data_IF_438354849533
#
_entry.id   IF_438354849533
#
_cell.length_a   1.000
_cell.length_b   1.000
_cell.length_c   1.000
_cell.angle_alpha   90.00
_cell.angle_beta   90.00
_cell.angle_gamma   90.00
#
_symmetry.space_group_name_H-M   'P 1'
#
loop_
_entity.id
_entity.type
_entity.pdbx_description
1 polymer ?
#
# COMPACT_ATOMS: atom_id res chain seq x y z
N UNK A 1 11.45 -53.26 -61.14
CA UNK A 1 12.69 -53.57 -61.31
C UNK A 1 13.26 -54.75 -62.41
N UNK A 2 13.64 -54.48 -63.32
CA UNK A 2 15.31 -53.98 -63.28
C UNK A 2 15.77 -53.14 -63.49
N UNK A 3 17.23 -52.55 -62.85
CA UNK A 3 18.07 -52.13 -63.15
C UNK A 3 19.04 -52.25 -64.57
N UNK A 4 19.59 -51.63 -65.05
CA UNK A 4 21.30 -51.18 -65.61
C UNK A 4 21.92 -49.79 -66.26
N UNK A 5 22.26 -49.17 -65.85
CA UNK A 5 24.06 -48.65 -65.61
C UNK A 5 24.45 -47.95 -67.14
N UNK A 6 24.78 -47.03 -66.91
CA UNK A 6 26.61 -46.40 -66.86
C UNK A 6 27.25 -45.54 -65.92
N UNK A 7 28.51 -45.92 -65.79
CA UNK A 7 28.93 -45.17 -65.03
C UNK A 7 30.03 -44.23 -65.76
N UNK A 8 30.36 -42.87 -65.59
CA UNK A 8 31.68 -42.50 -65.66
C UNK A 8 32.12 -41.86 -64.47
N UNK A 9 33.50 -41.25 -64.38
CA UNK A 9 34.56 -41.04 -63.22
C UNK A 9 35.13 -39.12 -63.41
N UNK A 10 35.45 -38.94 -62.06
CA UNK A 10 36.58 -38.53 -61.66
C UNK A 10 37.02 -37.08 -62.46
N UNK A 11 37.16 -35.75 -62.05
CA UNK A 11 38.43 -34.68 -61.51
C UNK A 11 37.98 -34.25 -60.70
N UNK A 12 39.14 -34.25 -59.97
CA UNK A 12 39.42 -33.29 -58.77
C UNK A 12 39.76 -31.63 -59.30
N UNK A 13 39.53 -30.54 -58.75
CA UNK A 13 40.96 -29.90 -58.16
C UNK A 13 40.17 -28.20 -57.61
N UNK A 14 40.15 -27.77 -56.35
CA UNK A 14 39.38 -26.42 -55.97
C UNK A 14 39.61 -26.21 -54.23
N UNK A 15 40.70 -26.11 -53.84
CA UNK A 15 41.10 -25.79 -52.22
C UNK A 15 40.40 -24.60 -52.03
N UNK A 16 40.19 -24.31 -51.29
CA UNK A 16 39.86 -23.34 -50.37
C UNK A 16 39.77 -23.25 -49.13
N UNK A 17 40.69 -22.91 -48.12
CA UNK A 17 40.26 -22.99 -46.65
C UNK A 17 39.67 -22.18 -46.67
N UNK A 18 38.32 -22.35 -45.76
CA UNK A 18 37.90 -20.67 -44.86
C UNK A 18 37.79 -21.42 -43.32
N UNK A 19 38.84 -21.39 -42.86
CA UNK A 19 38.66 -21.50 -41.30
C UNK A 19 38.61 -19.33 -40.90
N UNK A 20 37.68 -19.46 -39.78
CA UNK A 20 37.87 -18.78 -39.51
C UNK A 20 36.62 -17.74 -39.57
N UNK A 21 35.46 -17.52 -39.45
CA UNK A 21 34.60 -16.54 -38.80
C UNK A 21 33.27 -16.96 -37.31
N UNK A 22 33.58 -18.20 -36.80
CA UNK A 22 32.50 -18.72 -36.20
C UNK A 22 32.43 -17.95 -34.64
N UNK A 23 33.44 -17.90 -33.92
CA UNK A 23 33.75 -16.85 -33.12
C UNK A 23 33.14 -15.69 -32.27
N UNK A 24 32.94 -14.84 -33.72
CA UNK A 24 32.32 -13.84 -33.45
C UNK A 24 30.79 -13.55 -33.48
N UNK A 25 29.92 -14.33 -33.46
CA UNK A 25 28.23 -14.61 -33.28
C UNK A 25 28.05 -14.89 -32.17
N UNK A 26 28.71 -15.72 -31.27
CA UNK A 26 28.31 -16.27 -30.23
C UNK A 26 28.43 -15.31 -29.02
N UNK A 27 29.42 -14.71 -29.30
CA UNK A 27 29.64 -13.79 -27.73
C UNK A 27 28.50 -12.44 -27.89
N UNK A 28 27.95 -11.94 -28.72
CA UNK A 28 26.97 -10.79 -29.00
C UNK A 28 25.72 -11.75 -28.49
N UNK A 29 25.28 -13.09 -28.60
CA UNK A 29 24.27 -13.22 -27.60
C UNK A 29 24.54 -13.56 -26.44
N UNK A 30 25.42 -14.30 -25.60
CA UNK A 30 25.65 -14.19 -24.62
C UNK A 30 25.54 -13.34 -23.85
N UNK A 31 26.08 -12.02 -24.32
CA UNK A 31 26.33 -10.35 -23.94
C UNK A 31 24.92 -9.86 -23.94
N UNK A 32 23.78 -10.06 -24.82
CA UNK A 32 22.80 -9.47 -24.37
C UNK A 32 22.17 -10.21 -23.81
N UNK A 33 22.01 -11.85 -23.46
CA UNK A 33 21.65 -12.33 -22.59
C UNK A 33 21.68 -12.27 -20.87
N UNK A 34 22.75 -12.14 -20.78
CA UNK A 34 23.68 -11.43 -19.51
C UNK A 34 23.11 -9.83 -19.11
N UNK A 35 22.83 -8.99 -20.22
CA UNK A 35 22.40 -7.79 -19.77
C UNK A 35 21.00 -7.59 -20.00
N UNK A 36 20.25 -8.26 -20.53
CA UNK A 36 18.50 -8.43 -20.07
C UNK A 36 18.41 -8.90 -18.92
N UNK A 37 19.03 -9.77 -17.98
CA UNK A 37 19.33 -10.46 -16.74
C UNK A 37 19.69 -9.69 -15.74
N UNK A 38 20.63 -8.55 -15.90
CA UNK A 38 21.21 -7.47 -15.17
C UNK A 38 20.63 -6.38 -15.70
N UNK A 39 19.40 -6.42 -16.43
CA UNK A 39 18.63 -5.06 -16.49
C UNK A 39 16.98 -5.56 -16.28
N UNK A 40 16.94 -6.18 -14.78
CA UNK A 40 15.95 -6.70 -14.36
C UNK A 40 14.94 -5.77 -13.80
N UNK A 41 15.03 -4.72 -14.06
CA UNK A 41 13.80 -3.75 -13.82
C UNK A 41 12.71 -4.48 -13.22
N UNK A 42 12.65 -4.04 -12.35
CA UNK A 42 11.52 -4.59 -11.10
C UNK A 42 10.19 -3.57 -11.59
N UNK A 43 9.45 -4.41 -12.93
CA UNK A 43 8.16 -3.94 -13.14
C UNK A 43 7.30 -4.14 -12.22
N UNK A 44 7.06 -3.35 -11.58
CA UNK A 44 6.24 -3.49 -10.46
C UNK A 44 4.72 -3.18 -11.01
N UNK A 45 3.79 -3.93 -10.28
CA UNK A 45 2.60 -3.87 -10.69
C UNK A 45 1.65 -2.97 -10.09
N UNK A 46 1.05 -2.42 -11.48
CA UNK A 46 -0.15 -1.29 -11.32
C UNK A 46 -0.28 -1.06 -9.71
N UNK A 47 -1.00 -2.64 -9.17
CA UNK A 47 -1.44 -2.63 -7.77
C UNK A 47 -0.55 -2.30 -6.87
N UNK A 48 0.62 -2.82 -7.11
CA UNK A 48 1.95 -2.35 -6.03
C UNK A 48 2.50 -0.86 -6.13
N UNK A 49 2.41 0.11 -7.70
CA UNK A 49 2.46 0.72 -7.63
C UNK A 49 1.67 2.00 -6.53
N UNK A 50 0.43 1.56 -6.94
CA UNK A 50 -0.47 2.28 -6.35
C UNK A 50 -0.30 1.85 -4.91
N UNK A 51 -0.16 0.81 -4.31
CA UNK A 51 -0.07 0.67 -2.94
C UNK A 51 0.73 1.51 -2.22
N UNK A 52 2.36 1.39 -3.24
CA UNK A 52 3.45 2.35 -2.56
C UNK A 52 2.93 4.00 -2.66
N UNK A 53 2.35 4.33 -3.16
CA UNK A 53 2.33 5.55 -3.55
C UNK A 53 1.01 6.17 -2.10
N UNK A 54 0.03 5.52 -2.12
CA UNK A 54 -0.68 5.85 -1.26
C UNK A 54 -0.64 5.53 0.19
N UNK A 55 1.17 4.67 0.07
CA UNK A 55 1.60 4.28 1.65
C UNK A 55 2.49 5.20 1.73
N UNK A 56 2.81 5.73 0.84
CA UNK A 56 3.73 7.16 1.04
C UNK A 56 2.96 8.52 1.27
N UNK A 57 2.06 8.62 0.68
CA UNK A 57 0.97 10.04 0.91
C UNK A 57 0.58 10.05 2.25
N UNK A 58 0.20 8.46 2.94
CA UNK A 58 -0.33 8.03 4.66
C UNK A 58 0.70 8.42 5.30
N UNK A 59 2.06 7.86 4.84
CA UNK A 59 3.18 8.16 5.98
C UNK A 59 3.24 9.68 5.61
N UNK A 60 3.43 10.40 4.71
CA UNK A 60 3.96 11.92 4.60
C UNK A 60 2.96 12.33 5.75
N UNK A 61 1.73 12.17 5.28
CA UNK A 61 0.57 12.91 6.19
C UNK A 61 0.37 12.98 7.60
N UNK A 62 0.99 11.84 7.70
CA UNK A 62 1.00 11.01 9.24
C UNK A 62 2.11 11.64 9.86
N UNK A 63 3.47 11.99 9.33
CA UNK A 63 4.58 12.63 9.34
C UNK A 63 4.53 13.75 10.12
N UNK A 64 3.75 14.85 9.00
CA UNK A 64 3.56 16.27 9.25
C UNK A 64 2.41 16.42 10.28
N UNK A 65 1.26 15.51 10.44
CA UNK A 65 0.80 15.61 11.93
C UNK A 65 1.38 15.17 13.33
N UNK A 66 2.38 14.46 12.61
CA UNK A 66 3.03 14.00 14.46
C UNK A 66 3.89 15.39 14.94
N UNK A 67 4.24 16.16 14.07
CA UNK A 67 4.87 17.40 13.85
C UNK A 67 3.91 18.57 14.94
N UNK A 68 2.65 18.71 14.65
CA UNK A 68 1.77 19.29 15.30
C UNK A 68 1.82 19.16 16.86
N UNK A 69 1.43 19.95 17.67
CA UNK A 69 1.78 19.79 19.33
C UNK A 69 0.20 19.90 19.53
N UNK A 70 -0.33 19.41 19.99
CA UNK A 70 -1.54 18.86 20.84
C UNK A 70 -1.53 18.48 21.97
N UNK A 71 -2.89 19.68 22.77
CA UNK A 71 -3.29 19.84 23.93
C UNK A 71 -3.06 18.40 24.65
N UNK A 72 -3.20 17.33 23.85
CA UNK A 72 -3.01 15.90 24.16
C UNK A 72 -2.06 14.81 23.40
N UNK A 73 -1.13 14.58 23.88
CA UNK A 73 0.32 14.03 23.17
C UNK A 73 -0.29 13.24 22.28
N UNK A 74 -1.41 12.39 22.93
CA UNK A 74 -1.29 10.80 22.48
C UNK A 74 -2.61 10.81 20.84
N UNK A 75 -3.10 12.32 21.38
CA UNK A 75 -4.64 12.43 19.89
C UNK A 75 -4.10 13.09 18.71
N UNK A 76 -4.57 12.50 17.49
CA UNK A 76 -4.32 12.64 16.42
C UNK A 76 -5.86 13.45 15.55
N UNK A 77 -5.48 14.38 14.54
CA UNK A 77 -6.37 14.93 13.68
C UNK A 77 -7.07 13.26 12.95
N UNK A 78 -6.38 12.96 12.49
CA UNK A 78 -6.38 11.22 11.69
C UNK A 78 -6.38 11.92 10.18
N UNK A 79 -5.35 12.76 9.77
CA UNK A 79 -5.16 13.67 8.08
C UNK A 79 -4.41 12.45 7.73
N UNK A 80 -3.64 11.24 8.51
CA UNK A 80 -2.62 10.34 8.44
C UNK A 80 -3.51 9.21 7.54
N UNK A 81 -4.73 8.84 7.63
CA UNK A 81 -5.72 7.84 7.52
C UNK A 81 -6.10 8.08 5.80
N UNK A 82 -6.33 9.39 5.70
CA UNK A 82 -7.06 9.52 3.91
C UNK A 82 -5.80 8.40 2.80
N UNK A 83 -4.57 8.46 3.08
CA UNK A 83 -4.15 7.83 2.05
C UNK A 83 -4.84 5.82 2.79
N UNK A 84 -4.84 5.64 3.96
CA UNK A 84 -5.12 4.13 4.19
C UNK A 84 -6.86 4.04 3.77
N UNK A 85 -7.70 5.14 4.08
CA UNK A 85 -9.41 5.27 3.33
C UNK A 85 -9.11 5.07 1.89
N UNK A 86 -8.57 5.95 1.05
CA UNK A 86 -8.35 5.34 -0.19
C UNK A 86 -8.15 4.30 -0.55
N UNK A 87 -6.98 3.36 -0.05
CA UNK A 87 -6.76 2.13 -0.12
C UNK A 87 -7.75 1.23 -0.08
N UNK A 88 -8.55 1.51 1.19
CA UNK A 88 -9.61 0.48 1.30
C UNK A 88 -10.42 0.68 0.11
N UNK A 89 -10.64 1.37 -0.46
CA UNK A 89 -12.00 2.18 -1.68
C UNK A 89 -11.19 1.95 -3.02
N UNK A 90 -10.02 2.01 -3.23
CA UNK A 90 -9.17 1.36 -4.70
C UNK A 90 -8.98 0.18 -4.58
N UNK A 91 -8.40 -0.18 -3.87
CA UNK A 91 -7.38 -1.79 -3.86
C UNK A 91 -8.11 -2.31 -3.18
N UNK A 92 -7.19 -3.46 -2.39
CA UNK A 92 -7.70 -4.59 -1.93
C UNK A 92 -7.85 -3.87 -0.29
N UNK A 93 -8.52 -4.72 0.65
CA UNK A 93 -8.78 -4.59 2.24
C UNK A 93 -7.37 -4.98 2.93
N UNK A 94 -6.72 -6.07 2.24
CA UNK A 94 -5.81 -6.04 2.33
C UNK A 94 -4.20 -5.12 2.23
N UNK A 95 -4.08 -4.59 0.92
CA UNK A 95 -3.47 -3.29 0.81
C UNK A 95 -3.83 -2.04 1.23
N UNK A 96 -4.75 -2.03 2.07
CA UNK A 96 -5.09 -0.93 3.07
C UNK A 96 -4.33 -1.13 3.72
N UNK A 97 -4.57 -2.30 4.33
CA UNK A 97 -3.71 -2.69 5.62
C UNK A 97 -2.41 -2.84 5.62
N UNK A 98 -1.77 -3.08 4.41
CA UNK A 98 -0.39 -2.91 4.64
C UNK A 98 0.29 -1.15 4.30
N UNK A 99 -1.16 -0.49 3.65
CA UNK A 99 -0.62 1.00 4.02
C UNK A 99 -0.37 1.67 5.05
N UNK A 100 -1.20 1.12 6.35
CA UNK A 100 -2.02 1.52 7.52
C UNK A 100 -0.43 1.09 8.27
N UNK A 101 0.09 -0.23 7.74
CA UNK A 101 1.19 -0.65 8.45
C UNK A 101 2.21 0.10 8.18
N UNK A 102 2.60 0.38 6.83
CA UNK A 102 3.65 1.17 6.44
C UNK A 102 3.78 2.54 6.68
N UNK A 103 2.51 3.38 6.80
CA UNK A 103 2.09 4.62 7.31
C UNK A 103 2.93 4.80 8.84
N UNK A 104 2.48 3.61 10.09
CA UNK A 104 2.87 3.45 11.07
C UNK A 104 4.79 3.06 11.41
N UNK A 105 4.65 2.42 10.42
CA UNK A 105 6.32 1.99 10.93
C UNK A 105 7.05 3.06 10.17
N UNK A 106 7.22 3.80 8.70
CA UNK A 106 7.55 4.76 8.31
C UNK A 106 7.71 6.42 8.67
N UNK A 107 6.18 6.40 9.27
CA UNK A 107 6.19 7.98 9.85
C UNK A 107 6.57 7.89 11.32
N UNK A 108 6.04 6.76 11.99
CA UNK A 108 6.88 6.69 13.31
C UNK A 108 8.33 6.49 13.26
N UNK A 109 9.12 6.38 12.34
CA UNK A 109 10.54 6.29 12.04
C UNK A 109 11.51 7.66 11.75
N UNK A 110 10.45 8.50 11.07
CA UNK A 110 10.58 9.42 10.56
C UNK A 110 10.36 10.60 11.73
N UNK A 111 9.60 10.05 12.75
CA UNK A 111 9.23 11.09 13.95
C UNK A 111 9.80 10.96 14.61
N UNK A 112 11.24 10.04 14.66
CA UNK A 112 11.77 9.70 15.78
C UNK A 112 11.05 8.88 16.84
N UNK A 113 10.10 8.35 16.80
CA UNK A 113 9.20 7.99 17.63
C UNK A 113 8.96 6.39 17.63
N UNK A 114 9.74 6.09 17.01
CA UNK A 114 9.72 4.14 16.34
C UNK A 114 9.89 3.22 18.19
N UNK A 115 8.69 2.20 17.93
CA UNK A 115 9.01 1.65 19.64
C UNK A 115 8.99 2.50 20.46
N UNK A 116 8.26 3.89 20.55
CA UNK A 116 7.93 4.41 22.09
C UNK A 116 6.55 4.12 22.14
N UNK A 117 5.82 4.42 23.56
CA UNK A 117 4.68 4.36 23.36
C UNK A 117 3.30 4.35 22.45
N UNK A 118 4.03 6.18 21.75
CA UNK A 118 3.24 6.63 20.94
C UNK A 118 2.96 5.44 19.54
N UNK A 119 3.80 4.96 19.30
CA UNK A 119 3.95 3.30 18.57
C UNK A 119 3.09 2.17 18.59
N UNK A 120 2.75 2.12 20.37
CA UNK A 120 1.80 0.85 20.67
C UNK A 120 0.26 1.81 20.41
N UNK A 121 0.58 3.05 20.98
CA UNK A 121 -0.93 3.63 20.51
C UNK A 121 -1.19 3.35 19.15
N UNK A 122 -0.22 4.05 18.51
CA UNK A 122 -0.65 4.07 16.95
C UNK A 122 -1.41 2.48 16.44
N UNK A 123 -0.70 1.49 16.56
CA UNK A 123 -0.44 -0.31 16.24
C UNK A 123 -1.88 -0.58 16.93
N UNK A 124 -1.99 -0.57 18.58
CA UNK A 124 -2.71 -1.00 18.93
C UNK A 124 -4.22 -0.42 19.16
N UNK A 125 -4.97 1.06 18.52
CA UNK A 125 -6.15 1.05 18.31
C UNK A 125 -6.05 1.43 16.60
N UNK A 126 -4.94 1.69 16.06
CA UNK A 126 -4.93 1.45 14.25
C UNK A 126 -5.58 0.34 13.74
N UNK A 127 -4.46 -1.01 14.11
CA UNK A 127 -4.87 -1.99 13.87
C UNK A 127 -6.59 -2.46 13.67
N UNK A 128 -7.02 -2.24 14.89
CA UNK A 128 -8.14 -3.31 15.25
C UNK A 128 -9.35 -2.08 14.49
N UNK A 129 -9.22 -0.53 14.47
CA UNK A 129 -9.96 0.32 13.76
C UNK A 129 -10.15 0.24 12.44
N UNK A 130 -8.76 -0.37 11.63
CA UNK A 130 -8.80 -0.81 10.33
C UNK A 130 -9.84 -1.69 10.02
N UNK A 131 -9.94 -2.86 10.47
CA UNK A 131 -10.94 -4.06 10.46
C UNK A 131 -11.86 -3.71 10.64
N UNK A 132 -12.16 -3.07 11.79
CA UNK A 132 -13.71 -2.21 11.61
C UNK A 132 -14.20 -1.15 10.96
N UNK A 133 -13.62 -0.91 10.24
CA UNK A 133 -13.80 0.03 8.98
C UNK A 133 -13.77 -1.20 7.53
N UNK A 134 -13.53 -1.91 7.81
CA UNK A 134 -13.04 -2.63 6.42
C UNK A 134 -14.64 -4.06 6.64
N UNK A 135 -14.69 -4.38 7.94
CA UNK A 135 -15.53 -5.01 7.97
C UNK A 135 -17.13 -4.25 7.84
N UNK A 136 -17.15 -3.41 8.25
CA UNK A 136 -18.43 -2.05 8.26
C UNK A 136 -18.75 -1.71 7.05
N UNK A 137 -17.42 -1.56 6.30
CA UNK A 137 -17.57 -1.05 4.46
C UNK A 137 -18.27 -2.25 4.17
N UNK A 138 -17.73 -3.58 4.52
CA UNK A 138 -18.42 -5.38 3.73
C UNK A 138 -19.71 -5.33 3.97
N UNK A 139 -20.54 -4.92 5.27
CA UNK A 139 -21.67 -5.42 6.21
C UNK A 139 -22.43 -4.11 5.28
N UNK A 140 -21.95 -3.08 5.64
CA UNK A 140 -23.33 -1.87 5.27
C UNK A 140 -22.63 -0.72 4.41
N UNK A 141 -21.50 -1.09 3.67
CA UNK A 141 -21.32 -0.06 2.11
C UNK A 141 -22.25 0.25 1.49
N UNK A 142 -23.24 -0.12 1.33
CA UNK A 142 -24.98 -0.13 0.72
C UNK A 142 -25.23 0.95 1.04
N UNK A 143 -25.46 1.63 2.70
CA UNK A 143 -26.31 2.72 3.63
C UNK A 143 -25.32 3.57 4.03
N UNK A 144 -23.59 3.16 4.25
CA UNK A 144 -22.68 3.91 4.23
C UNK A 144 -21.55 4.19 3.32
N UNK A 145 -21.55 5.30 3.03
CA UNK A 145 -20.44 5.81 2.00
C UNK A 145 -18.95 6.32 2.64
N UNK A 146 -18.06 6.39 1.74
CA UNK A 146 -17.07 6.19 2.51
C UNK A 146 -16.68 7.57 3.58
N UNK A 147 -17.77 8.84 3.71
CA UNK A 147 -17.86 10.00 4.65
C UNK A 147 -18.03 8.82 6.41
N UNK A 148 -19.18 8.22 6.00
CA UNK A 148 -19.92 7.31 6.95
C UNK A 148 -18.80 6.23 8.01
N UNK A 149 -18.26 5.42 6.49
CA UNK A 149 -16.79 4.33 7.05
C UNK A 149 -15.44 5.19 7.97
N UNK A 150 -15.52 6.40 7.10
CA UNK A 150 -14.14 7.08 7.81
C UNK A 150 -14.94 7.62 9.54
N UNK A 151 -16.13 8.26 9.34
CA UNK A 151 -16.23 8.23 10.72
C UNK A 151 -16.69 7.27 11.80
N UNK A 152 -17.20 6.43 11.53
CA UNK A 152 -16.64 4.86 12.35
C UNK A 152 -15.75 4.39 12.48
N UNK A 153 -14.91 4.49 11.61
CA UNK A 153 -13.60 4.00 12.00
C UNK A 153 -13.02 5.25 12.62
N UNK A 154 -12.72 6.59 12.65
CA UNK A 154 -12.24 7.19 13.30
C UNK A 154 -12.54 7.45 14.97
N UNK A 155 -13.99 7.56 15.13
CA UNK A 155 -14.74 7.15 16.33
C UNK A 155 -14.49 6.13 17.30
N UNK A 156 -13.92 4.87 16.55
CA UNK A 156 -13.06 3.43 16.79
C UNK A 156 -12.13 3.22 17.22
N UNK A 157 -11.18 4.13 16.19
CA UNK A 157 -9.62 4.24 16.52
C UNK A 157 -9.76 4.98 17.87
N UNK A 158 -10.54 6.64 17.97
CA UNK A 158 -10.32 7.12 19.17
C UNK A 158 -10.33 6.17 20.81
N UNK A 159 -11.45 5.45 20.45
CA UNK A 159 -11.83 5.01 21.82
C UNK A 159 -10.84 3.22 22.00
N UNK A 160 -10.31 3.13 20.97
CA UNK A 160 -9.17 1.83 20.87
C UNK A 160 -8.37 2.69 21.98
N UNK A 161 -7.68 3.79 21.38
CA UNK A 161 -6.84 4.73 21.73
C UNK A 161 -6.40 4.38 23.26
N UNK A 162 -7.71 5.07 23.93
CA UNK A 162 -8.43 5.52 24.88
C UNK A 162 -8.27 4.14 25.98
N UNK A 163 -8.71 2.60 25.47
CA UNK A 163 -8.75 1.63 25.85
C UNK A 163 -6.71 1.40 26.11
N UNK A 164 -6.12 1.52 24.66
CA UNK A 164 -4.59 1.15 24.83
C UNK A 164 -4.15 2.32 26.40
N UNK A 165 -4.36 3.74 26.33
CA UNK A 165 -4.16 4.51 27.23
C UNK A 165 -4.42 3.91 28.72
N UNK A 166 -5.64 3.37 28.90
CA UNK A 166 -5.63 3.11 29.77
C UNK A 166 -5.26 1.79 30.61
N UNK A 167 -4.92 1.07 29.68
CA UNK A 167 -4.09 -0.69 29.97
C UNK A 167 -2.16 0.56 30.10
N UNK A 168 -1.69 0.98 29.62
CA UNK A 168 -0.61 1.24 29.29
C UNK A 168 0.12 2.43 30.69
N UNK A 169 -0.89 3.26 30.65
CA UNK A 169 -0.59 4.60 31.58
C UNK A 169 -0.78 4.45 33.03
N UNK A 170 -2.23 4.81 32.82
CA UNK A 170 -2.77 4.77 34.24
C UNK A 170 -3.50 4.22 35.14
N UNK A 171 -4.49 3.18 34.72
CA UNK A 171 -5.55 2.35 35.42
C UNK A 171 -6.67 3.26 35.66
N UNK A 172 -6.90 4.48 35.24
CA UNK A 172 -7.97 5.44 36.16
C UNK A 172 -9.15 5.59 35.27
N UNK A 173 -10.20 5.05 35.74
CA UNK A 173 -11.07 5.22 35.17
C UNK A 173 -11.64 7.01 34.56
N UNK A 174 -11.31 8.11 35.21
CA UNK A 174 -10.97 9.42 34.77
C UNK A 174 -11.15 9.49 33.26
N UNK A 175 -10.16 8.87 32.25
CA UNK A 175 -10.03 8.53 31.06
C UNK A 175 -11.10 8.16 30.60
N UNK A 176 -12.31 7.99 31.55
CA UNK A 176 -13.83 8.00 30.47
C UNK A 176 -14.75 8.93 30.24
N UNK A 177 -14.38 9.53 31.27
CA UNK A 177 -14.91 11.06 31.11
C UNK A 177 -14.10 12.15 29.61
N UNK A 178 -13.45 11.53 29.15
CA UNK A 178 -12.77 11.54 27.72
C UNK A 178 -13.38 11.39 26.54
N UNK A 179 -14.25 10.13 26.67
CA UNK A 179 -14.88 9.72 25.86
C UNK A 179 -15.59 10.28 25.05
N UNK A 180 -16.80 11.40 25.54
CA UNK A 180 -17.85 12.40 24.72
C UNK A 180 -16.80 13.23 24.16
N UNK A 181 -15.55 13.59 24.39
CA UNK A 181 -15.17 14.56 23.40
C UNK A 181 -14.12 13.80 22.83
N UNK A 182 -13.18 12.81 23.03
CA UNK A 182 -13.23 11.75 21.50
C UNK A 182 -13.76 11.24 20.71
N UNK A 183 -14.86 11.25 21.02
CA UNK A 183 -16.04 10.63 19.86
C UNK A 183 -16.45 11.78 18.93
N UNK A 184 -16.30 13.34 19.58
CA UNK A 184 -16.85 14.40 18.67
C UNK A 184 -15.47 14.62 17.83
N UNK A 185 -14.35 14.44 18.45
CA UNK A 185 -13.37 14.53 17.61
C UNK A 185 -12.93 13.83 16.64
N UNK A 186 -13.38 12.22 16.98
CA UNK A 186 -13.57 11.71 15.87
C UNK A 186 -14.33 11.61 15.24
N UNK A 187 -15.74 12.24 15.10
CA UNK A 187 -16.56 12.36 14.05
C UNK A 187 -16.47 13.67 13.01
N UNK A 188 -15.01 15.33 14.03
CA UNK A 188 -14.94 15.74 12.95
C UNK A 188 -14.18 15.08 12.02
N UNK A 189 -12.72 14.48 12.82
CA UNK A 189 -11.94 14.06 11.64
C UNK A 189 -12.34 13.22 10.89
N UNK A 190 -13.35 12.20 11.32
CA UNK A 190 -13.67 11.63 10.31
C UNK A 190 -14.49 11.79 9.75
N UNK A 191 -15.22 13.14 9.25
CA UNK A 191 -15.81 13.49 8.47
C UNK A 191 -15.03 14.09 7.43
N UNK A 192 -14.12 15.28 7.99
CA UNK A 192 -13.24 15.54 7.24
C UNK A 192 -12.09 14.51 6.32
N UNK A 193 -11.56 13.51 7.12
CA UNK A 193 -10.98 12.83 5.99
C UNK A 193 -11.63 11.94 4.80
N UNK A 194 -12.86 11.42 5.91
CA UNK A 194 -13.76 10.96 4.63
C UNK A 194 -14.46 11.87 3.55
N UNK A 195 -14.69 13.29 4.19
CA UNK A 195 -15.20 13.97 2.47
C UNK A 195 -14.18 14.23 1.89
N UNK A 196 -12.77 14.53 2.06
CA UNK A 196 -11.22 14.28 1.00
C UNK A 196 -11.42 13.53 0.18
N UNK A 197 -11.31 11.84 0.81
CA UNK A 197 -11.41 10.68 0.62
C UNK A 197 -12.50 10.38 -0.77
N UNK A 198 -13.69 11.04 -0.39
CA UNK A 198 -15.20 11.12 -1.24
C UNK A 198 -14.64 11.89 -2.69
N UNK A 199 -14.25 12.92 -2.06
CA UNK A 199 -14.10 13.97 -3.56
C UNK A 199 -13.21 13.61 -4.65
N UNK A 200 -11.38 12.54 -3.72
CA UNK A 200 -10.79 12.29 -5.03
C UNK A 200 -10.89 11.08 -5.32
N UNK A 201 -12.01 10.29 -4.77
CA UNK A 201 -12.41 9.05 -5.81
C UNK A 201 -13.19 9.64 -6.55
N UNK A 202 -14.19 10.82 -6.56
CA UNK A 202 -15.07 11.58 -7.70
C UNK A 202 -14.10 11.85 -8.59
N UNK A 203 -12.87 12.51 -8.52
CA UNK A 203 -11.88 12.78 -9.64
C UNK A 203 -11.61 11.95 -10.42
N UNK A 204 -11.15 10.47 -9.51
CA UNK A 204 -10.59 9.16 -10.12
C UNK A 204 -11.88 8.82 -11.36
N UNK A 205 -13.22 9.43 -11.15
CA UNK A 205 -14.15 8.44 -11.94
C UNK A 205 -14.66 7.22 -11.09
N UNK A 206 -14.14 7.03 -10.16
CA UNK A 206 -14.61 5.78 -9.18
C UNK A 206 -16.11 5.82 -8.71
N UNK A 207 -17.22 5.18 -9.46
CA UNK A 207 -18.49 5.58 -9.10
C UNK A 207 -18.14 4.47 -7.73
N UNK A 208 -18.19 5.51 -6.51
CA UNK A 208 -18.42 4.29 -5.46
C UNK A 208 -19.67 4.00 -5.48
N UNK A 209 -20.36 3.75 -5.83
CA UNK A 209 -21.99 3.13 -5.80
C UNK A 209 -21.76 2.25 -6.56
N UNK A 210 -20.59 1.42 -7.19
CA UNK A 210 -20.52 0.21 -8.31
C UNK A 210 -19.76 -0.83 -7.81
N UNK A 211 -19.05 -0.30 -6.25
CA UNK A 211 -18.23 -1.29 -5.21
C UNK A 211 -19.31 -1.75 -4.77
N UNK A 212 -20.90 -2.17 -5.14
CA UNK A 212 -21.47 -2.51 -4.33
C UNK A 212 -21.66 -4.43 -4.05
N UNK A 213 -20.69 -4.83 -4.82
CA UNK A 213 -20.05 -6.16 -5.01
C UNK A 213 -19.74 -6.70 -2.75
#
# INVERSE_FOLDING_TARGET
>A
MPLHTETRPQKNKGGKKVGGNENHLNKRDGEKTITQSINGTIELSPRQRNLALLAGLSAALYTVENLIPLPIPWLRIGIGNVGVLLALYVLTPLDGFFVLLIKIIIGSLLSGRFLSPFFLFALGAGVPSYWIMAGMKKLLGRVFGPVGISVIGAVAHNLLQLAVAYFLLMNSLKLLYLIPVLVLIGTLSGLLVGSITKSTLRHMHINVDNSKA
#
